data_IF_737448382112
#
_entry.id   IF_737448382112
#
_cell.length_a   1.000
_cell.length_b   1.000
_cell.length_c   1.000
_cell.angle_alpha   90.00
_cell.angle_beta   90.00
_cell.angle_gamma   90.00
#
_symmetry.space_group_name_H-M   'P 1'
#
loop_
_entity.id
_entity.type
_entity.pdbx_description
1 polymer ?
#
# COMPACT_ATOMS: atom_id res chain seq x y z
N UNK A 1 -36.18 -17.40 -14.33
CA UNK A 1 -35.09 -16.59 -14.44
C UNK A 1 -34.35 -16.29 -13.32
N UNK A 2 -33.04 -16.63 -13.03
CA UNK A 2 -32.71 -16.28 -11.64
C UNK A 2 -31.58 -14.92 -11.10
N UNK A 3 -32.16 -14.45 -10.32
CA UNK A 3 -31.65 -12.85 -10.19
C UNK A 3 -30.70 -12.61 -9.09
N UNK A 4 -29.69 -13.58 -9.84
CA UNK A 4 -28.37 -13.50 -9.37
C UNK A 4 -27.17 -13.16 -10.15
N UNK A 5 -26.56 -11.74 -10.28
CA UNK A 5 -25.00 -11.33 -9.99
C UNK A 5 -24.89 -10.18 -10.04
N UNK A 6 -24.26 -9.83 -8.62
CA UNK A 6 -24.60 -8.09 -8.54
C UNK A 6 -22.49 -7.90 -9.43
N UNK A 7 -22.61 -6.63 -9.83
CA UNK A 7 -21.63 -6.70 -11.04
C UNK A 7 -20.45 -6.81 -10.24
N UNK A 8 -19.25 -7.37 -10.82
CA UNK A 8 -17.81 -7.65 -10.32
C UNK A 8 -17.38 -6.30 -9.70
N UNK A 9 -16.57 -6.49 -8.65
CA UNK A 9 -15.88 -4.86 -7.93
C UNK A 9 -14.83 -4.68 -9.34
N UNK A 10 -14.78 -3.17 -9.88
CA UNK A 10 -14.07 -2.40 -10.42
C UNK A 10 -13.23 -2.82 -11.12
N UNK A 11 -12.93 -2.14 -12.71
CA UNK A 11 -11.71 -2.43 -13.36
C UNK A 11 -9.79 -2.03 -12.57
N UNK A 12 -9.21 -2.99 -12.12
CA UNK A 12 -7.96 -2.97 -11.75
C UNK A 12 -6.89 -2.40 -13.21
N UNK A 13 -6.79 -0.80 -13.11
CA UNK A 13 -6.32 -0.36 -14.14
C UNK A 13 -5.22 -0.57 -13.83
N UNK A 14 -3.86 -0.58 -15.13
CA UNK A 14 -3.12 -0.72 -15.47
C UNK A 14 -2.07 -0.39 -14.44
N UNK A 15 -1.33 -0.47 -14.34
CA UNK A 15 0.05 -0.42 -13.42
C UNK A 15 0.91 0.55 -13.87
N UNK A 16 1.10 1.79 -13.61
CA UNK A 16 2.10 2.98 -14.05
C UNK A 16 2.05 4.47 -13.02
N UNK A 17 2.45 5.02 -12.02
CA UNK A 17 2.85 5.97 -11.16
C UNK A 17 3.74 4.96 -10.86
N UNK A 18 5.50 5.40 -10.79
CA UNK A 18 6.47 4.76 -10.29
C UNK A 18 6.92 4.78 -8.96
N UNK A 19 5.30 4.72 -8.28
CA UNK A 19 5.33 3.80 -6.63
C UNK A 19 5.88 2.78 -6.50
N UNK A 20 6.66 2.47 -5.72
CA UNK A 20 6.98 1.03 -5.19
C UNK A 20 5.89 0.24 -4.93
N UNK A 21 5.38 -0.60 -5.48
CA UNK A 21 4.05 -1.72 -4.62
C UNK A 21 4.95 -2.62 -3.82
N UNK A 22 4.32 -2.42 -2.17
CA UNK A 22 4.86 -3.47 -1.29
C UNK A 22 3.18 -4.24 -1.27
N UNK A 23 3.87 -5.36 -0.79
CA UNK A 23 2.61 -6.22 -0.20
C UNK A 23 2.45 -6.33 1.60
N UNK A 24 1.39 -6.18 2.00
CA UNK A 24 1.31 -6.76 3.49
C UNK A 24 2.07 -7.78 3.81
N UNK A 25 2.81 -7.49 5.16
CA UNK A 25 3.82 -7.95 5.85
C UNK A 25 5.21 -7.67 5.10
N UNK A 26 5.54 -6.94 4.04
CA UNK A 26 6.52 -6.53 3.20
C UNK A 26 7.43 -5.63 4.35
N UNK A 27 8.45 -6.23 4.57
CA UNK A 27 9.65 -5.14 5.05
C UNK A 27 9.68 -3.71 4.33
N UNK A 28 10.40 -2.91 4.52
CA UNK A 28 10.15 -1.42 4.18
C UNK A 28 11.13 -0.70 5.32
N UNK A 29 11.80 -0.05 4.58
CA UNK A 29 12.24 0.93 5.69
C UNK A 29 12.39 2.68 4.81
N UNK A 30 12.06 3.38 5.75
CA UNK A 30 11.74 5.09 5.90
C UNK A 30 12.99 5.93 6.26
N UNK A 31 13.23 6.93 5.88
CA UNK A 31 14.46 7.37 5.93
C UNK A 31 14.14 8.06 7.41
N UNK A 32 12.85 8.58 8.03
CA UNK A 32 12.98 9.33 9.40
C UNK A 32 12.68 8.43 10.54
N UNK A 33 11.89 7.40 9.70
CA UNK A 33 11.08 6.24 10.50
C UNK A 33 12.01 5.26 10.97
N UNK A 34 12.84 4.75 10.10
CA UNK A 34 13.75 3.63 10.15
C UNK A 34 12.75 2.23 9.34
N UNK A 35 12.80 1.11 9.98
CA UNK A 35 12.28 0.24 9.64
C UNK A 35 10.87 -0.22 10.17
N UNK A 36 10.28 -0.95 9.29
CA UNK A 36 8.59 -1.05 9.75
C UNK A 36 8.60 -2.27 8.70
N UNK A 37 7.02 -3.04 8.81
CA UNK A 37 6.24 -3.70 8.25
C UNK A 37 5.21 -3.43 8.10
N UNK A 38 5.12 -3.33 6.26
CA UNK A 38 3.25 -3.30 5.87
C UNK A 38 2.65 -4.06 6.54
N UNK A 39 1.15 -3.56 6.68
CA UNK A 39 0.68 -3.81 7.34
C UNK A 39 -0.78 -3.99 6.81
N UNK A 40 -0.93 -2.80 5.58
CA UNK A 40 -2.00 -2.66 4.40
C UNK A 40 -1.58 -2.17 3.23
N UNK A 41 -1.64 -2.09 2.39
CA UNK A 41 -1.71 -1.47 1.21
C UNK A 41 -2.71 -1.30 0.26
N UNK A 42 -3.48 -0.04 0.19
CA UNK A 42 -4.77 0.67 -0.61
C UNK A 42 -4.19 0.95 -1.57
N UNK A 43 -5.00 0.54 -2.71
CA UNK A 43 -4.60 1.41 -3.85
C UNK A 43 -5.86 2.42 -3.87
N UNK A 44 -5.01 3.85 -4.60
CA UNK A 44 -5.84 4.93 -4.34
C UNK A 44 -5.71 5.95 -5.80
N UNK A 45 -6.57 5.05 -7.18
CA UNK A 45 -6.34 5.97 -8.24
C UNK A 45 -4.97 6.16 -9.17
N UNK A 46 -3.73 6.66 -8.61
CA UNK A 46 -2.66 6.66 -8.84
C UNK A 46 -1.35 6.61 -7.94
N UNK A 47 -1.88 6.41 -6.45
CA UNK A 47 -0.52 6.30 -5.35
C UNK A 47 -1.21 5.10 -4.72
N UNK A 48 -0.52 4.89 -3.75
CA UNK A 48 -1.20 3.50 -2.73
C UNK A 48 -0.84 4.14 -1.38
N UNK A 49 -1.79 3.80 -0.48
CA UNK A 49 -2.24 4.21 0.72
C UNK A 49 -1.53 3.14 1.60
N UNK A 50 0.28 3.09 2.14
CA UNK A 50 0.38 2.11 3.29
C UNK A 50 0.10 2.32 4.44
N UNK A 51 -0.44 1.51 5.21
CA UNK A 51 -0.07 1.47 6.72
C UNK A 51 1.10 0.32 7.25
N UNK A 52 1.84 1.24 7.42
CA UNK A 52 3.07 0.48 8.18
C UNK A 52 3.64 0.91 9.54
N UNK A 53 3.87 -0.71 10.44
CA UNK A 53 3.89 -0.53 11.53
C UNK A 53 5.76 -0.24 11.75
N UNK A 54 5.92 0.43 12.19
CA UNK A 54 7.65 0.89 12.48
C UNK A 54 7.89 0.21 13.60
N UNK A 55 9.35 -0.19 13.69
CA UNK A 55 9.68 -0.99 14.99
C UNK A 55 9.91 -0.54 16.14
N UNK A 56 9.89 1.61 15.77
CA UNK A 56 10.02 2.27 16.83
C UNK A 56 8.67 2.29 17.84
N UNK A 57 7.69 1.33 17.62
CA UNK A 57 6.01 1.02 17.85
C UNK A 57 5.47 2.27 17.34
N UNK A 58 5.19 2.95 16.40
CA UNK A 58 4.97 3.83 15.66
C UNK A 58 3.69 2.98 14.66
N UNK A 59 2.86 3.31 14.21
CA UNK A 59 1.91 3.33 12.94
C UNK A 59 1.90 4.20 12.24
N UNK A 60 2.30 4.39 11.10
CA UNK A 60 1.70 5.72 9.69
C UNK A 60 0.95 5.37 9.04
N UNK A 61 -0.30 6.06 8.16
CA UNK A 61 0.06 6.07 7.27
C UNK A 61 0.59 6.36 6.17
N UNK A 62 0.82 6.25 5.17
CA UNK A 62 1.52 6.97 4.61
C UNK A 62 1.40 6.78 2.99
N UNK A 63 1.48 7.85 1.63
CA UNK A 63 0.68 7.66 0.03
C UNK A 63 2.51 7.34 -0.03
N UNK A 64 2.48 6.10 -1.32
CA UNK A 64 3.85 5.44 -1.88
C UNK A 64 4.30 7.02 -2.06
N UNK A 65 3.52 7.84 -2.87
CA UNK A 65 4.82 8.81 -3.73
C UNK A 65 5.36 9.69 -2.89
N UNK A 66 4.95 9.94 -1.73
CA UNK A 66 5.54 10.91 -0.55
C UNK A 66 6.26 9.92 0.55
N UNK A 67 6.02 8.68 0.50
CA UNK A 67 6.68 7.66 1.42
C UNK A 67 8.07 7.31 0.93
N UNK A 68 8.13 7.41 -0.13
CA UNK A 68 9.56 6.97 -0.22
C UNK A 68 10.14 5.80 0.38
N UNK A 69 9.45 4.59 0.35
CA UNK A 69 9.88 3.84 1.28
C UNK A 69 10.66 3.18 0.46
N UNK A 70 11.59 2.32 1.38
CA UNK A 70 12.75 1.13 0.40
C UNK A 70 12.36 -0.29 0.83
N UNK A 71 12.56 -0.94 -0.19
CA UNK A 71 12.51 -2.57 0.48
C UNK A 71 14.06 -2.79 1.60
N UNK A 72 13.51 -3.21 2.36
CA UNK A 72 14.43 -3.67 3.52
C UNK A 72 14.94 -5.27 3.05
#
# INVERSE_FOLDING_TARGET
>A
ASPFARPTPKPERPAGYGVTRFADGARVTHAVFGAGTVISSREMGGDVLFEVRFDSGTTKKLMGTYAKLKPL
#
